data_IF_060609470911
#
_entry.id   IF_060609470911
#
_cell.length_a   1.000
_cell.length_b   1.000
_cell.length_c   1.000
_cell.angle_alpha   90.00
_cell.angle_beta   90.00
_cell.angle_gamma   90.00
#
_symmetry.space_group_name_H-M   'P 1'
#
loop_
_entity.id
_entity.type
_entity.pdbx_description
1 polymer ?
#
# COMPACT_ATOMS: atom_id res chain seq x y z
N UNK A 1 -7.45 14.60 -15.31
CA UNK A 1 -6.04 13.56 -16.13
C UNK A 1 -5.88 12.64 -14.94
N UNK A 2 -5.07 12.86 -13.77
CA UNK A 2 -5.20 11.19 -13.02
C UNK A 2 -5.99 10.11 -12.86
N UNK A 3 -7.27 11.18 -12.43
CA UNK A 3 -8.41 10.20 -12.29
C UNK A 3 -8.09 8.14 -13.09
N UNK A 4 -8.43 8.72 -14.64
CA UNK A 4 -8.19 7.82 -15.74
C UNK A 4 -7.38 7.51 -15.87
N UNK A 5 -5.58 7.39 -15.09
CA UNK A 5 -4.70 6.73 -15.33
C UNK A 5 -4.71 5.92 -14.35
N UNK A 6 -5.14 5.99 -12.95
CA UNK A 6 -5.28 5.13 -12.02
C UNK A 6 -6.41 3.59 -12.47
N UNK A 7 -7.56 4.23 -12.84
CA UNK A 7 -8.11 3.16 -12.76
C UNK A 7 -7.62 2.92 -14.15
N UNK A 8 -7.73 2.70 -15.76
CA UNK A 8 -6.81 2.17 -16.42
C UNK A 8 -5.68 0.85 -15.78
N UNK A 9 -5.08 1.53 -14.84
CA UNK A 9 -3.65 0.94 -14.00
C UNK A 9 -4.55 -0.34 -13.52
N UNK A 10 -4.98 -0.01 -12.56
CA UNK A 10 -5.86 -0.74 -12.15
C UNK A 10 -6.98 -2.26 -12.38
N UNK A 11 -7.42 -1.49 -13.89
CA UNK A 11 -7.83 -2.78 -15.12
C UNK A 11 -7.30 -4.04 -15.30
N UNK A 12 -5.75 -3.99 -14.84
CA UNK A 12 -4.83 -4.16 -15.64
C UNK A 12 -4.05 -5.18 -14.48
N UNK A 13 -3.88 -4.27 -13.52
CA UNK A 13 -3.02 -5.03 -12.17
C UNK A 13 -4.23 -5.29 -11.25
N UNK A 14 -5.25 -5.09 -10.61
CA UNK A 14 -6.33 -4.95 -9.86
C UNK A 14 -6.03 -3.77 -9.35
N UNK A 15 -7.05 -3.27 -7.50
CA UNK A 15 -6.84 -2.48 -7.34
C UNK A 15 -5.27 -2.22 -6.36
N UNK A 16 -4.98 -1.04 -6.44
CA UNK A 16 -3.71 -0.28 -5.42
C UNK A 16 -3.54 -0.38 -4.54
N UNK A 17 -3.29 -1.46 -3.44
CA UNK A 17 -2.87 -1.63 -2.30
C UNK A 17 -1.85 -1.18 -1.35
N UNK A 18 -1.46 -0.57 -0.28
CA UNK A 18 -0.45 -0.55 0.73
C UNK A 18 0.67 -1.57 0.11
N UNK A 19 0.30 -3.14 0.34
CA UNK A 19 0.79 -4.45 -0.40
C UNK A 19 2.00 -4.23 -1.51
N UNK A 20 0.64 -3.92 -2.84
CA UNK A 20 1.38 -3.85 -4.04
C UNK A 20 2.29 -1.94 -4.51
N UNK A 21 1.91 -0.86 -3.56
CA UNK A 21 2.96 0.24 -3.32
C UNK A 21 4.65 -0.25 -2.80
N UNK A 22 4.23 -1.43 -1.70
CA UNK A 22 5.58 -1.61 -1.33
C UNK A 22 6.21 -2.69 -2.31
N UNK A 23 5.58 -3.74 -2.73
CA UNK A 23 6.20 -4.35 -3.64
C UNK A 23 6.61 -3.56 -5.02
N UNK A 24 6.30 -2.24 -5.37
CA UNK A 24 6.32 -1.61 -6.53
C UNK A 24 7.97 -0.57 -5.79
N UNK A 25 7.89 -0.66 -4.36
CA UNK A 25 9.11 0.17 -3.93
C UNK A 25 10.24 -0.74 -3.93
N UNK A 26 10.03 -2.16 -3.40
CA UNK A 26 11.02 -2.73 -3.12
C UNK A 26 11.77 -3.34 -4.74
N UNK A 27 10.96 -3.41 -5.77
CA UNK A 27 11.57 -3.68 -7.06
C UNK A 27 12.27 -2.37 -7.50
N UNK A 28 11.63 -1.08 -7.44
CA UNK A 28 12.03 -0.48 -8.49
C UNK A 28 13.85 -0.03 -7.52
N UNK A 29 14.28 -0.33 -6.00
CA UNK A 29 14.95 -0.28 -5.16
C UNK A 29 15.96 -1.38 -5.72
N UNK A 30 15.67 -2.23 -5.99
CA UNK A 30 16.05 -4.00 -6.73
C UNK A 30 16.68 -4.44 -5.22
N UNK A 31 15.77 -4.22 -4.73
CA UNK A 31 15.42 -4.90 -3.00
C UNK A 31 15.23 -6.11 -2.64
N UNK A 32 15.77 -7.18 -2.36
CA UNK A 32 15.72 -8.54 -2.27
C UNK A 32 14.31 -8.51 -1.30
N UNK A 33 13.58 -9.25 -1.27
CA UNK A 33 12.81 -9.87 0.14
C UNK A 33 14.09 -9.84 1.67
N UNK A 34 15.09 -10.43 1.31
CA UNK A 34 15.62 -10.37 2.67
C UNK A 34 16.33 -8.83 3.20
N UNK A 35 16.56 -8.17 2.08
CA UNK A 35 17.46 -6.63 2.56
C UNK A 35 16.15 -5.61 3.14
N UNK A 36 14.85 -6.19 2.23
CA UNK A 36 13.46 -5.57 2.83
C UNK A 36 13.09 -5.64 4.38
N UNK A 37 12.74 -7.01 4.50
CA UNK A 37 12.60 -7.40 5.52
C UNK A 37 14.08 -7.08 6.65
N UNK A 38 14.99 -6.69 6.60
CA UNK A 38 16.06 -6.70 7.60
C UNK A 38 15.67 -5.25 7.70
N UNK A 39 15.44 -3.92 6.90
CA UNK A 39 15.20 -2.99 7.21
C UNK A 39 14.04 -2.33 7.83
N UNK A 40 12.95 -3.18 7.70
CA UNK A 40 11.67 -3.24 8.24
C UNK A 40 11.67 -4.18 9.66
N UNK A 41 12.64 -4.74 9.61
CA UNK A 41 12.15 -5.98 11.30
C UNK A 41 10.65 -6.40 10.23
N UNK A 42 11.15 -7.18 9.60
CA UNK A 42 9.73 -8.06 9.31
C UNK A 42 10.22 -9.73 8.84
N UNK A 43 9.39 -10.39 9.05
CA UNK A 43 9.72 -11.42 8.64
C UNK A 43 9.80 -12.35 7.28
N UNK A 44 10.54 -12.88 6.61
CA UNK A 44 9.87 -12.82 5.12
C UNK A 44 8.49 -13.53 4.59
N UNK A 45 7.69 -14.16 5.77
CA UNK A 45 6.31 -14.37 5.29
C UNK A 45 5.37 -13.40 5.21
N UNK A 46 5.96 -12.93 6.55
CA UNK A 46 4.99 -11.68 6.95
C UNK A 46 4.98 -10.49 5.65
N UNK A 47 6.18 -10.61 5.06
CA UNK A 47 6.46 -9.08 4.29
C UNK A 47 5.67 -9.48 3.01
N UNK A 48 5.72 -11.12 2.58
CA UNK A 48 5.03 -11.61 1.48
C UNK A 48 3.82 -11.75 1.36
N UNK A 49 3.18 -11.45 2.65
CA UNK A 49 1.72 -11.75 2.53
C UNK A 49 1.34 -10.37 3.05
N UNK A 50 1.98 -8.90 3.19
CA UNK A 50 1.40 -7.93 3.29
C UNK A 50 1.93 -7.81 1.11
N UNK A 51 2.92 -8.03 0.56
CA UNK A 51 2.91 -7.42 -0.62
C UNK A 51 1.82 -8.28 -1.32
N UNK A 52 1.17 -9.78 -1.19
CA UNK A 52 0.19 -10.11 -1.27
C UNK A 52 -1.47 -9.96 -1.29
N UNK A 53 -1.42 -9.12 -0.34
CA UNK A 53 -2.93 -8.80 0.28
C UNK A 53 -3.50 -9.33 1.11
N UNK A 54 -2.31 -10.35 1.58
CA UNK A 54 -2.70 -11.65 2.77
C UNK A 54 -2.93 -11.26 3.63
N UNK A 55 -2.43 -10.12 4.30
CA UNK A 55 -2.17 -9.11 5.10
C UNK A 55 -2.34 -7.70 5.03
N UNK A 56 -3.35 -7.27 6.03
CA UNK A 56 -3.96 -5.60 6.18
C UNK A 56 -2.69 -5.35 7.25
N UNK A 57 -2.10 -3.94 6.86
CA UNK A 57 -1.05 -3.82 7.85
C UNK A 57 -2.88 -2.66 8.88
N UNK A 58 -2.11 -2.18 10.02
CA UNK A 58 -3.41 -0.98 10.43
C UNK A 58 -2.33 0.31 9.83
N UNK A 59 -3.06 1.23 9.96
CA UNK A 59 -2.59 2.41 9.63
C UNK A 59 -0.93 3.12 10.41
N UNK A 60 -1.41 2.45 11.68
CA UNK A 60 -0.12 2.72 12.24
C UNK A 60 1.09 1.95 12.11
N UNK A 61 1.14 0.82 11.60
CA UNK A 61 1.81 -0.07 10.94
C UNK A 61 2.37 0.57 9.67
N UNK A 62 1.29 1.05 8.43
CA UNK A 62 2.12 1.42 7.66
C UNK A 62 2.55 3.14 7.52
N UNK A 63 2.29 3.70 8.68
CA UNK A 63 3.49 5.08 8.88
C UNK A 63 4.56 5.07 9.98
N UNK A 64 4.35 3.73 10.26
CA UNK A 64 5.73 3.29 10.62
C UNK A 64 6.57 2.36 9.72
N UNK A 65 5.94 1.93 8.72
CA UNK A 65 6.88 0.90 7.52
C UNK A 65 7.76 2.52 6.91
N UNK A 66 6.58 3.23 6.35
CA UNK A 66 6.93 4.37 5.00
C UNK A 66 7.66 5.66 6.07
N UNK A 67 7.95 5.79 7.39
CA UNK A 67 9.39 6.40 8.48
C UNK A 67 10.40 5.36 7.91
N UNK A 68 10.38 4.82 7.97
CA UNK A 68 11.82 3.44 7.86
C UNK A 68 12.21 3.38 6.49
N UNK A 69 11.07 3.40 5.60
CA UNK A 69 11.91 3.53 4.02
C UNK A 69 11.99 4.81 3.48
N UNK A 70 11.77 5.74 4.18
CA UNK A 70 11.86 7.13 3.42
C UNK A 70 11.19 7.21 2.43
N UNK A 71 9.88 7.34 3.17
CA UNK A 71 8.71 7.51 1.66
C UNK A 71 7.43 8.24 2.47
N UNK A 72 6.52 9.23 1.88
CA UNK A 72 5.91 10.14 1.70
C UNK A 72 4.38 9.44 2.52
N UNK A 73 4.45 9.45 3.69
CA UNK A 73 3.63 8.92 4.37
C UNK A 73 2.21 9.23 4.30
N UNK A 74 1.72 10.26 3.68
CA UNK A 74 0.44 10.64 3.24
C UNK A 74 -0.15 10.39 2.04
N UNK A 75 0.94 9.43 1.35
CA UNK A 75 0.68 9.12 -0.44
C UNK A 75 0.08 7.47 0.30
N UNK A 76 0.55 6.75 1.27
CA UNK A 76 0.34 5.19 1.91
C UNK A 76 -0.82 5.69 2.39
N UNK A 77 -1.04 6.50 3.37
CA UNK A 77 -1.99 6.25 4.37
C UNK A 77 -3.37 6.84 3.81
N UNK A 78 -3.21 7.74 2.56
CA UNK A 78 -4.45 7.53 1.17
C UNK A 78 -4.96 6.17 1.10
N UNK A 79 -3.78 5.81 0.43
CA UNK A 79 -4.58 4.07 -0.28
C UNK A 79 -4.55 3.70 0.96
N UNK A 80 -4.05 2.81 1.65
CA UNK A 80 -4.71 2.81 2.74
C UNK A 80 -6.70 2.73 3.64
N UNK A 81 -6.71 4.35 3.72
CA UNK A 81 -8.17 4.45 3.42
C UNK A 81 -8.94 4.19 2.40
N UNK A 82 -8.76 4.17 0.87
CA UNK A 82 -9.18 3.44 -0.44
C UNK A 82 -9.37 1.68 -0.01
N UNK A 83 -8.62 1.41 0.68
CA UNK A 83 -8.51 0.05 0.66
C UNK A 83 -9.43 -0.45 1.33
N UNK A 84 -9.12 0.28 3.07
CA UNK A 84 -10.66 0.32 4.18
C UNK A 84 -11.71 1.00 3.89
N UNK A 85 -11.92 1.58 2.75
CA UNK A 85 -12.76 2.08 2.03
C UNK A 85 -14.25 0.87 1.51
N UNK A 86 -12.77 0.39 0.00
CA UNK A 86 -13.33 -0.83 -0.48
C UNK A 86 -14.01 -2.01 0.40
N UNK A 87 -13.13 -2.53 1.36
CA UNK A 87 -13.08 -3.30 2.47
C UNK A 87 -15.03 -3.72 2.88
N UNK A 88 -15.50 -2.43 2.99
CA UNK A 88 -16.95 -2.16 3.30
C UNK A 88 -17.56 -1.66 2.25
N UNK A 89 -17.53 -2.16 0.69
CA UNK A 89 -18.02 -1.28 -0.39
C UNK A 89 -18.30 0.05 -0.47
N UNK A 90 -17.85 0.81 0.19
CA UNK A 90 -18.09 1.90 0.47
C UNK A 90 -16.82 2.89 -0.74
N UNK A 91 -17.49 4.13 -1.16
CA UNK A 91 -16.54 4.55 -2.08
C UNK A 91 -15.85 5.51 -1.54
N UNK A 92 -14.09 5.73 -1.68
CA UNK A 92 -13.79 7.00 -0.73
C UNK A 92 -13.88 8.28 -1.31
N UNK A 93 -14.18 8.82 -2.29
CA UNK A 93 -14.44 10.17 -2.90
C UNK A 93 -15.51 10.19 -2.13
N UNK A 94 -16.35 9.68 -1.98
CA UNK A 94 -17.63 9.89 -1.17
C UNK A 94 -17.28 10.28 -0.16
N UNK A 95 -17.00 9.24 0.61
CA UNK A 95 -16.52 9.57 2.41
C UNK A 95 -16.26 10.48 2.08
N UNK A 96 -14.65 11.29 1.65
CA UNK A 96 -14.16 12.39 1.75
C UNK A 96 -15.27 13.42 1.82
N UNK A 97 -16.31 13.54 1.26
CA UNK A 97 -17.00 14.58 0.65
C UNK A 97 -18.38 15.26 2.39
N UNK A 98 -18.47 14.04 2.67
CA UNK A 98 -19.38 14.04 3.77
C UNK A 98 -18.36 14.77 5.25
N UNK A 99 -17.20 14.65 5.24
CA UNK A 99 -16.02 15.55 6.44
C UNK A 99 -15.05 17.20 6.24
#
# INVERSE_FOLDING_TARGET
MLKNSKKIVEKLIGPVTVGSLLKGFRMTHELSLDDMCKKLKLTKPMLQRIESGKHHLTLKEVVSITKKLDEPKHVYARVWCEEQARLVGLDFDDLIKVI
#
